data_IF_153748156889
#
_entry.id   IF_153748156889
#
_cell.length_a   1.000
_cell.length_b   1.000
_cell.length_c   1.000
_cell.angle_alpha   90.00
_cell.angle_beta   90.00
_cell.angle_gamma   90.00
#
_symmetry.space_group_name_H-M   'P 1'
#
loop_
_entity.id
_entity.type
_entity.pdbx_description
1 polymer ?
#
# COMPACT_ATOMS: atom_id res chain seq x y z
N UNK A 1 3.95 61.61 -18.18
CA UNK A 1 2.52 61.52 -18.96
C UNK A 1 3.41 62.76 -19.99
N UNK A 2 3.72 61.91 -21.09
CA UNK A 2 4.25 63.34 -22.41
C UNK A 2 4.31 62.40 -23.47
N UNK A 3 4.05 62.35 -24.64
CA UNK A 3 3.83 62.05 -25.84
C UNK A 3 4.78 62.16 -26.50
N UNK A 4 6.23 61.53 -26.95
CA UNK A 4 7.23 61.75 -28.09
C UNK A 4 6.61 60.88 -29.15
N UNK A 5 6.59 61.79 -30.13
CA UNK A 5 6.13 61.22 -31.42
C UNK A 5 7.73 60.42 -32.08
N UNK A 6 7.86 59.18 -32.63
CA UNK A 6 9.28 59.45 -32.80
C UNK A 6 8.78 58.45 -34.16
N UNK A 7 8.75 59.10 -35.18
CA UNK A 7 9.50 59.02 -36.61
C UNK A 7 9.12 57.34 -37.18
N UNK A 8 7.37 57.13 -38.40
CA UNK A 8 7.57 56.21 -38.97
C UNK A 8 8.25 56.17 -40.21
N UNK A 9 9.71 55.71 -40.29
CA UNK A 9 10.24 55.75 -41.62
C UNK A 9 10.60 54.07 -41.16
N UNK A 10 10.17 53.02 -41.58
CA UNK A 10 10.85 51.57 -42.03
C UNK A 10 11.52 51.83 -42.92
N UNK A 11 12.85 51.78 -43.16
CA UNK A 11 13.48 51.36 -44.49
C UNK A 11 13.33 50.46 -45.74
N UNK A 12 12.86 51.35 -46.23
CA UNK A 12 12.39 50.12 -47.28
C UNK A 12 13.03 49.14 -47.78
N UNK A 13 12.90 47.83 -47.75
CA UNK A 13 13.53 46.89 -48.36
C UNK A 13 14.22 46.88 -49.71
N UNK A 14 15.27 47.10 -49.96
CA UNK A 14 15.63 47.16 -51.67
C UNK A 14 15.71 46.05 -52.31
N UNK A 15 15.09 45.58 -53.36
CA UNK A 15 14.43 44.30 -53.87
C UNK A 15 16.16 44.02 -54.20
N UNK A 16 16.55 42.49 -53.83
CA UNK A 16 17.31 42.05 -53.55
C UNK A 16 16.95 41.17 -54.78
N UNK A 17 17.13 41.24 -56.15
CA UNK A 17 16.88 39.96 -57.46
C UNK A 17 17.32 38.57 -56.69
N UNK A 18 17.36 38.24 -56.03
CA UNK A 18 17.42 36.59 -55.80
C UNK A 18 17.22 35.98 -56.97
N UNK A 19 17.97 35.34 -57.72
CA UNK A 19 17.54 34.01 -58.74
C UNK A 19 17.68 32.87 -58.81
N UNK A 20 18.42 32.19 -57.51
CA UNK A 20 17.97 31.17 -57.54
C UNK A 20 18.03 30.52 -56.01
N UNK A 21 17.56 28.88 -55.71
CA UNK A 21 17.46 28.59 -54.27
C UNK A 21 18.95 28.31 -53.45
N UNK A 22 19.90 28.43 -54.20
CA UNK A 22 21.53 28.62 -54.10
C UNK A 22 22.02 30.05 -53.14
N UNK A 23 21.24 30.80 -53.78
CA UNK A 23 21.84 32.05 -53.37
C UNK A 23 20.33 32.41 -51.77
N UNK A 24 19.79 32.11 -51.89
CA UNK A 24 18.46 32.50 -50.81
C UNK A 24 18.75 31.17 -49.77
N UNK A 25 19.30 30.08 -49.75
CA UNK A 25 19.92 29.32 -48.76
C UNK A 25 21.15 30.18 -48.24
N UNK A 26 22.02 30.90 -48.84
CA UNK A 26 23.22 31.36 -48.67
C UNK A 26 22.93 32.79 -47.44
N UNK A 27 21.43 33.31 -47.72
CA UNK A 27 20.88 34.42 -47.23
C UNK A 27 20.71 34.04 -45.85
N UNK A 28 19.64 32.78 -46.01
CA UNK A 28 19.79 31.98 -44.97
C UNK A 28 20.51 31.80 -43.65
N UNK A 29 21.38 31.38 -44.58
CA UNK A 29 22.70 30.42 -43.79
C UNK A 29 23.79 32.29 -42.86
N UNK A 30 23.69 33.36 -44.14
CA UNK A 30 24.44 34.63 -43.58
C UNK A 30 23.47 34.38 -41.98
N UNK A 31 22.46 34.96 -41.88
CA UNK A 31 21.73 35.14 -41.19
C UNK A 31 21.06 34.29 -40.17
N UNK A 32 22.29 33.34 -39.73
CA UNK A 32 21.34 32.17 -38.71
C UNK A 32 20.32 32.01 -38.89
N UNK A 33 19.20 31.92 -39.62
CA UNK A 33 17.78 31.72 -40.12
C UNK A 33 17.85 30.01 -40.13
N UNK A 34 17.64 28.89 -39.28
CA UNK A 34 17.58 27.89 -39.05
C UNK A 34 16.28 26.80 -38.56
N UNK A 35 15.76 28.00 -38.93
CA UNK A 35 14.13 27.48 -38.82
C UNK A 35 12.92 27.59 -39.40
N UNK A 36 12.10 27.56 -39.58
CA UNK A 36 10.82 28.24 -40.00
C UNK A 36 9.99 29.06 -39.50
N UNK A 37 10.17 29.38 -38.15
CA UNK A 37 9.84 30.31 -36.82
C UNK A 37 10.73 31.47 -37.04
N UNK A 38 12.13 31.29 -37.12
CA UNK A 38 12.99 32.28 -37.45
C UNK A 38 13.17 33.08 -39.02
N UNK A 39 12.91 32.20 -40.01
CA UNK A 39 12.40 32.72 -41.05
C UNK A 39 11.32 33.86 -41.32
N UNK A 40 9.77 33.43 -40.58
CA UNK A 40 9.08 33.89 -40.39
C UNK A 40 8.77 35.22 -39.61
N UNK A 41 9.64 35.30 -38.55
CA UNK A 41 10.15 36.55 -37.51
C UNK A 41 10.91 37.88 -38.77
N UNK A 42 11.70 37.39 -38.86
CA UNK A 42 13.05 38.34 -39.64
C UNK A 42 12.40 38.54 -41.21
N UNK A 43 11.35 38.11 -41.87
CA UNK A 43 11.55 37.86 -43.82
C UNK A 43 11.57 39.39 -43.86
N UNK A 44 10.77 40.29 -43.52
CA UNK A 44 10.42 41.71 -43.44
C UNK A 44 11.66 42.30 -43.06
N UNK A 45 12.61 41.82 -42.14
CA UNK A 45 13.99 42.88 -41.71
C UNK A 45 15.11 42.44 -42.76
N UNK A 46 14.79 41.38 -42.99
CA UNK A 46 16.18 40.68 -43.94
C UNK A 46 16.02 41.25 -44.96
N UNK A 47 17.01 41.89 -45.67
CA UNK A 47 16.65 42.04 -47.12
C UNK A 47 16.98 40.82 -47.79
N UNK A 48 15.98 40.45 -48.86
CA UNK A 48 15.97 38.91 -49.44
C UNK A 48 15.56 38.35 -49.27
N UNK A 49 15.03 38.34 -47.96
CA UNK A 49 14.13 37.28 -47.34
C UNK A 49 12.76 36.96 -48.10
N UNK A 50 12.29 35.99 -48.68
CA UNK A 50 10.44 36.05 -49.06
C UNK A 50 9.83 35.52 -48.70
N UNK A 51 8.72 35.93 -48.10
CA UNK A 51 7.54 35.38 -47.21
C UNK A 51 7.41 33.77 -47.91
N UNK A 52 7.21 33.23 -48.88
CA UNK A 52 6.75 32.39 -49.84
C UNK A 52 8.18 31.72 -50.50
N UNK A 53 9.14 31.26 -50.05
CA UNK A 53 9.81 30.51 -51.07
C UNK A 53 10.07 29.83 -51.60
N UNK A 54 8.76 28.74 -51.06
CA UNK A 54 8.47 28.00 -52.22
C UNK A 54 7.55 28.39 -53.43
N UNK A 55 6.59 29.78 -53.25
CA UNK A 55 5.93 29.97 -53.94
C UNK A 55 7.29 30.88 -55.30
N UNK A 56 8.53 31.07 -55.06
CA UNK A 56 8.99 31.62 -55.73
C UNK A 56 10.07 31.19 -56.92
N UNK A 57 10.95 29.45 -56.17
CA UNK A 57 11.75 28.79 -56.75
C UNK A 57 11.57 27.42 -56.56
N UNK A 58 9.81 27.53 -57.65
CA UNK A 58 8.98 26.01 -57.66
C UNK A 58 9.62 25.08 -58.29
N UNK A 59 10.64 25.41 -59.10
CA UNK A 59 11.33 23.84 -59.88
C UNK A 59 12.49 23.42 -58.70
N UNK A 60 13.21 24.32 -58.36
CA UNK A 60 14.29 24.16 -57.25
C UNK A 60 13.85 23.99 -55.75
N UNK A 61 12.52 24.11 -55.20
CA UNK A 61 12.24 23.66 -53.86
C UNK A 61 11.85 22.24 -53.37
N UNK A 62 12.70 21.82 -52.46
CA UNK A 62 12.70 20.40 -52.16
C UNK A 62 11.78 20.59 -50.63
N UNK A 63 12.12 21.44 -49.49
CA UNK A 63 11.26 21.43 -48.58
C UNK A 63 11.93 22.49 -48.06
N UNK A 64 11.38 23.03 -46.66
CA UNK A 64 12.03 23.94 -45.41
C UNK A 64 13.34 23.09 -44.84
N UNK A 65 12.82 22.14 -44.43
CA UNK A 65 14.42 21.45 -44.20
C UNK A 65 15.36 21.28 -44.91
N UNK A 66 15.36 21.38 -46.17
CA UNK A 66 17.08 21.54 -47.14
C UNK A 66 17.10 22.56 -47.49
N UNK A 67 16.60 24.18 -47.15
CA UNK A 67 16.60 25.09 -47.20
C UNK A 67 16.82 25.99 -45.74
N UNK A 68 17.05 25.37 -44.81
CA UNK A 68 17.58 25.51 -43.81
C UNK A 68 18.65 24.86 -43.03
N UNK A 69 19.26 23.57 -43.96
CA UNK A 69 20.05 23.13 -43.52
C UNK A 69 19.64 22.28 -42.36
N UNK A 70 18.58 22.01 -41.95
CA UNK A 70 18.04 21.37 -40.38
C UNK A 70 18.26 20.00 -40.81
N UNK A 71 19.50 19.57 -39.22
CA UNK A 71 19.98 17.76 -39.42
C UNK A 71 19.04 17.08 -39.04
N UNK A 72 18.90 16.15 -40.01
CA UNK A 72 18.48 14.75 -39.63
C UNK A 72 18.25 14.46 -38.25
N UNK A 73 17.36 13.59 -37.15
CA UNK A 73 17.51 12.84 -36.20
C UNK A 73 18.66 12.02 -36.40
N UNK A 74 19.05 11.83 -35.37
CA UNK A 74 20.10 10.67 -35.23
C UNK A 74 18.91 9.54 -35.43
N UNK A 75 19.18 8.17 -35.83
CA UNK A 75 18.59 7.08 -35.84
C UNK A 75 18.61 6.59 -34.82
N UNK A 76 17.31 5.87 -34.30
CA UNK A 76 16.96 5.67 -33.25
C UNK A 76 17.76 4.16 -32.47
N UNK A 77 18.55 3.55 -32.96
CA UNK A 77 19.82 2.95 -32.24
C UNK A 77 20.97 4.02 -31.83
N UNK A 78 21.19 4.77 -32.39
CA UNK A 78 22.16 6.07 -32.45
C UNK A 78 21.62 6.48 -30.95
N UNK A 79 20.50 7.18 -30.92
CA UNK A 79 19.92 8.02 -30.25
C UNK A 79 20.26 7.13 -28.30
N UNK A 80 19.31 5.88 -28.98
CA UNK A 80 19.45 5.03 -27.09
C UNK A 80 21.00 4.62 -27.08
N UNK A 81 21.51 4.63 -27.85
CA UNK A 81 23.54 4.80 -27.58
C UNK A 81 23.81 5.63 -26.50
N UNK A 82 23.67 6.87 -27.07
CA UNK A 82 23.25 8.57 -26.28
C UNK A 82 23.36 8.62 -25.30
N UNK A 83 21.66 7.90 -25.04
CA UNK A 83 20.80 8.23 -23.92
C UNK A 83 21.26 6.90 -22.54
N UNK A 84 21.84 5.53 -23.10
CA UNK A 84 21.85 4.67 -22.20
C UNK A 84 23.13 4.94 -21.10
N UNK A 85 24.09 5.51 -21.11
CA UNK A 85 24.89 6.03 -20.20
C UNK A 85 24.35 6.76 -19.26
N UNK A 86 23.55 7.93 -19.40
CA UNK A 86 22.64 8.99 -19.15
C UNK A 86 21.95 8.13 -17.58
N UNK A 87 21.07 7.20 -17.75
CA UNK A 87 20.21 6.12 -17.03
C UNK A 87 19.16 7.39 -16.59
N UNK A 88 18.46 8.22 -17.64
CA UNK A 88 17.51 8.93 -17.83
C UNK A 88 16.06 7.93 -16.87
N UNK A 89 15.66 8.39 -16.33
CA UNK A 89 14.06 7.82 -15.13
C UNK A 89 13.13 7.76 -15.09
N UNK A 90 12.59 9.22 -16.92
CA UNK A 90 11.38 9.19 -17.01
C UNK A 90 11.47 10.02 -18.54
N UNK A 91 10.43 10.07 -18.79
CA UNK A 91 9.87 10.70 -20.25
C UNK A 91 10.43 12.38 -19.81
N UNK A 92 10.27 13.43 -18.36
CA UNK A 92 10.31 14.45 -17.71
C UNK A 92 11.50 14.34 -17.77
N UNK A 93 12.75 13.72 -17.76
CA UNK A 93 14.32 13.37 -17.53
C UNK A 93 14.72 13.70 -18.73
N UNK A 94 14.09 13.07 -19.87
CA UNK A 94 14.30 12.48 -21.37
C UNK A 94 14.07 14.20 -21.96
N UNK A 95 13.25 14.73 -21.61
CA UNK A 95 12.78 15.92 -22.28
C UNK A 95 13.46 17.10 -21.76
N UNK A 96 14.35 16.79 -20.09
CA UNK A 96 14.99 18.03 -19.88
C UNK A 96 16.41 17.91 -20.17
N UNK A 97 16.80 16.24 -20.57
CA UNK A 97 17.90 16.38 -21.36
C UNK A 97 18.27 16.73 -23.13
N UNK A 98 17.06 16.80 -23.32
CA UNK A 98 16.91 17.17 -24.88
C UNK A 98 17.09 19.00 -24.83
N UNK A 99 16.40 19.42 -23.72
CA UNK A 99 16.69 21.21 -23.49
C UNK A 99 18.09 21.69 -23.71
N UNK A 100 18.96 20.68 -22.76
CA UNK A 100 19.98 20.84 -22.00
C UNK A 100 21.13 20.48 -22.82
N UNK A 101 20.89 19.32 -23.93
CA UNK A 101 21.44 19.15 -25.18
C UNK A 101 21.55 20.11 -25.88
N UNK A 102 20.61 21.00 -26.23
CA UNK A 102 20.60 21.93 -27.37
C UNK A 102 20.51 21.15 -28.56
N UNK A 103 20.70 20.08 -29.01
CA UNK A 103 21.02 19.29 -30.41
C UNK A 103 19.71 18.99 -31.21
N UNK A 104 19.58 19.69 -32.58
CA UNK A 104 18.52 19.53 -33.00
C UNK A 104 17.99 18.34 -34.02
N UNK A 105 19.44 17.17 -33.60
CA UNK A 105 19.03 15.97 -34.12
C UNK A 105 18.66 14.87 -33.14
N UNK A 106 18.34 15.57 -31.56
CA UNK A 106 17.61 14.91 -30.52
C UNK A 106 16.47 15.50 -30.82
N UNK A 107 15.19 14.14 -31.04
CA UNK A 107 13.99 14.70 -31.24
C UNK A 107 13.12 15.13 -29.81
N UNK A 108 12.53 16.12 -29.96
CA UNK A 108 11.49 16.18 -28.00
C UNK A 108 10.72 15.10 -28.08
N UNK A 109 9.89 14.61 -28.97
CA UNK A 109 8.93 13.69 -29.07
C UNK A 109 9.53 12.30 -30.13
N UNK A 110 10.21 11.65 -29.67
CA UNK A 110 10.67 10.32 -30.60
C UNK A 110 9.92 9.35 -30.18
N UNK A 111 8.46 9.27 -29.77
CA UNK A 111 7.26 8.44 -30.00
C UNK A 111 6.93 8.59 -31.51
N UNK A 112 6.73 10.17 -31.95
CA UNK A 112 5.92 9.96 -33.08
C UNK A 112 7.03 10.15 -34.17
N UNK A 113 8.36 10.69 -33.81
CA UNK A 113 9.07 10.15 -35.09
C UNK A 113 9.77 8.99 -35.45
N UNK A 114 10.04 7.69 -34.69
CA UNK A 114 9.95 6.30 -34.71
C UNK A 114 8.78 5.42 -34.05
N UNK A 115 8.38 5.93 -34.98
CA UNK A 115 6.26 5.14 -34.89
C UNK A 115 6.54 3.99 -35.01
N UNK A 116 7.24 3.55 -35.89
CA UNK A 116 6.88 2.31 -36.34
C UNK A 116 8.26 1.12 -35.59
N UNK A 117 9.59 2.11 -35.09
CA UNK A 117 10.09 1.03 -34.13
C UNK A 117 9.60 1.78 -32.80
N UNK A 118 8.71 2.39 -32.33
CA UNK A 118 8.62 2.63 -31.04
C UNK A 118 7.66 1.89 -30.17
N UNK A 119 8.29 1.14 -29.07
CA UNK A 119 8.03 0.07 -27.97
C UNK A 119 7.02 0.83 -27.01
N UNK A 120 7.91 1.66 -26.23
CA UNK A 120 7.40 2.22 -25.09
C UNK A 120 8.42 2.87 -24.07
N UNK A 121 8.38 3.97 -23.40
CA UNK A 121 9.26 4.95 -22.61
C UNK A 121 10.35 3.54 -22.01
N UNK A 122 9.90 2.40 -21.48
CA UNK A 122 10.62 2.05 -20.35
C UNK A 122 12.07 1.20 -21.22
N UNK A 123 11.28 0.54 -22.52
CA UNK A 123 12.48 -0.40 -23.29
C UNK A 123 13.08 0.93 -24.74
N UNK A 124 12.72 1.88 -24.49
CA UNK A 124 13.66 3.36 -25.24
C UNK A 124 14.63 3.73 -23.88
N UNK A 125 13.98 3.70 -22.89
CA UNK A 125 14.98 4.09 -21.33
C UNK A 125 15.90 3.29 -21.16
N UNK A 126 16.21 2.40 -21.67
CA UNK A 126 16.83 0.95 -21.39
C UNK A 126 16.13 0.56 -19.52
N UNK A 127 15.04 0.71 -19.65
CA UNK A 127 14.39 0.09 -18.25
C UNK A 127 13.08 -0.88 -17.98
N UNK A 128 13.35 -2.05 -16.97
CA UNK A 128 12.51 -2.90 -16.66
C UNK A 128 10.94 -2.19 -17.24
N UNK A 129 10.14 -2.90 -17.05
CA UNK A 129 8.34 -2.67 -17.46
C UNK A 129 7.75 -2.76 -16.48
N UNK A 130 6.92 -1.98 -16.16
CA UNK A 130 6.44 -2.18 -14.35
C UNK A 130 5.47 -3.30 -14.77
N UNK A 131 4.86 -3.94 -13.89
CA UNK A 131 3.96 -5.49 -13.50
C UNK A 131 2.80 -4.73 -13.63
N UNK A 132 2.27 -4.41 -14.72
CA UNK A 132 0.77 -4.12 -15.26
C UNK A 132 0.24 -4.30 -16.13
N UNK A 133 -0.99 -4.96 -16.26
CA UNK A 133 -1.82 -5.53 -17.64
C UNK A 133 -1.53 -4.96 -18.85
N UNK A 134 -0.99 -3.64 -19.25
CA UNK A 134 -0.85 -3.21 -20.66
C UNK A 134 0.99 -3.14 -20.67
N UNK A 135 1.19 -3.98 -20.03
CA UNK A 135 2.91 -4.47 -20.51
C UNK A 135 2.83 -6.21 -20.21
N UNK A 136 1.40 -6.53 -20.46
CA UNK A 136 1.36 -8.28 -20.73
C UNK A 136 1.89 -8.36 -22.32
N UNK A 137 2.29 -9.31 -22.68
CA UNK A 137 2.81 -9.55 -23.94
C UNK A 137 1.84 -9.88 -24.67
N UNK A 138 2.06 -9.42 -25.82
CA UNK A 138 0.42 -9.45 -27.18
C UNK A 138 -0.23 -11.59 -27.04
N UNK A 139 0.66 -12.43 -27.20
CA UNK A 139 0.22 -13.66 -27.03
C UNK A 139 -0.37 -14.21 -26.26
N UNK A 140 -0.22 -13.26 -24.68
CA UNK A 140 -0.91 -13.53 -23.16
C UNK A 140 -2.08 -12.50 -22.78
N UNK A 141 -2.32 -11.82 -24.01
CA UNK A 141 -3.57 -10.91 -23.47
C UNK A 141 -4.70 -11.54 -22.55
N UNK A 142 -4.74 -13.33 -23.12
CA UNK A 142 -6.11 -13.72 -22.49
C UNK A 142 -5.73 -13.64 -20.80
N UNK A 143 -4.58 -14.12 -20.49
CA UNK A 143 -4.13 -13.50 -19.25
C UNK A 143 -4.80 -12.06 -18.48
N UNK A 144 -4.17 -11.34 -19.62
CA UNK A 144 -4.62 -9.66 -19.13
C UNK A 144 -5.97 -9.99 -18.19
N UNK A 145 -6.91 -10.27 -20.07
CA UNK A 145 -8.35 -10.28 -19.73
C UNK A 145 -8.90 -10.95 -18.18
N UNK A 146 -8.76 -12.15 -18.48
CA UNK A 146 -8.96 -12.88 -16.86
C UNK A 146 -8.62 -12.71 -15.89
N UNK A 147 -7.57 -11.88 -15.75
CA UNK A 147 -6.94 -11.31 -14.43
C UNK A 147 -7.97 -9.80 -14.25
N UNK A 148 -7.81 -8.98 -15.44
CA UNK A 148 -9.03 -7.92 -14.73
C UNK A 148 -10.18 -8.40 -14.44
N UNK A 149 -10.76 -9.24 -15.05
CA UNK A 149 -12.59 -10.36 -14.65
C UNK A 149 -12.12 -10.04 -13.23
N UNK A 150 -10.64 -11.25 -12.77
CA UNK A 150 -11.12 -11.51 -11.59
C UNK A 150 -10.61 -9.87 -10.25
N UNK A 151 -10.06 -9.39 -11.00
CA UNK A 151 -10.15 -8.16 -9.49
C UNK A 151 -11.45 -7.35 -9.66
N UNK A 152 -12.37 -7.94 -10.15
CA UNK A 152 -13.32 -7.08 -9.98
C UNK A 152 -14.43 -7.89 -9.03
N UNK A 153 -13.62 -9.17 -8.77
CA UNK A 153 -14.60 -9.81 -7.76
C UNK A 153 -13.38 -10.02 -6.32
N UNK A 154 -12.33 -10.23 -6.33
CA UNK A 154 -11.26 -9.84 -5.37
C UNK A 154 -10.73 -9.17 -4.98
N UNK A 155 -11.35 -9.11 -3.13
CA UNK A 155 -10.45 -8.31 -2.14
C UNK A 155 -9.25 -8.08 -2.30
N UNK A 156 -8.64 -6.87 -2.02
CA UNK A 156 -7.07 -6.75 -2.18
C UNK A 156 -6.36 -6.01 -3.38
N UNK A 157 -6.95 -5.18 -4.30
CA UNK A 157 -6.75 -3.92 -4.98
C UNK A 157 -5.60 -4.15 -6.11
N UNK A 158 -5.01 -3.08 -5.80
CA UNK A 158 -3.52 -2.90 -6.86
C UNK A 158 -2.48 -3.18 -6.68
N UNK A 159 -2.53 -3.89 -5.62
CA UNK A 159 -1.10 -4.60 -5.41
C UNK A 159 -1.26 -6.34 -6.21
N UNK A 160 -2.56 -6.89 -5.75
CA UNK A 160 -2.84 -8.21 -6.55
C UNK A 160 -2.59 -7.87 -8.08
N UNK A 161 -3.20 -7.17 -8.64
CA UNK A 161 -2.73 -6.71 -10.18
C UNK A 161 -1.24 -7.30 -10.40
N UNK A 162 -0.30 -6.36 -9.76
CA UNK A 162 0.99 -6.49 -9.72
C UNK A 162 1.39 -7.59 -9.17
N UNK A 163 1.18 -8.60 -8.45
CA UNK A 163 2.01 -9.71 -8.42
C UNK A 163 1.35 -11.05 -9.35
N UNK A 164 -0.12 -10.95 -10.14
CA UNK A 164 -0.25 -11.52 -11.28
C UNK A 164 0.67 -10.99 -12.69
N UNK A 165 0.67 -9.80 -12.73
CA UNK A 165 1.06 -9.47 -13.88
C UNK A 165 2.89 -10.08 -13.72
N UNK A 166 3.02 -9.71 -12.54
CA UNK A 166 4.81 -10.83 -12.91
C UNK A 166 4.34 -12.15 -12.56
N UNK A 167 3.41 -12.83 -12.24
CA UNK A 167 3.48 -13.87 -12.31
C UNK A 167 3.75 -14.69 -13.79
N UNK A 168 2.60 -13.62 -14.56
CA UNK A 168 2.94 -14.30 -16.08
C UNK A 168 4.02 -13.94 -16.87
N UNK A 169 4.78 -12.60 -16.36
CA UNK A 169 6.02 -12.59 -16.75
C UNK A 169 6.78 -13.18 -16.46
N UNK A 170 7.37 -13.79 -14.85
CA UNK A 170 8.47 -14.35 -14.74
C UNK A 170 8.50 -15.72 -15.03
N UNK A 171 7.37 -16.29 -15.26
CA UNK A 171 6.60 -17.84 -15.26
C UNK A 171 5.97 -17.92 -16.33
N UNK A 172 4.95 -17.87 -16.88
CA UNK A 172 4.50 -17.98 -17.90
C UNK A 172 5.35 -17.80 -19.27
N UNK A 173 5.69 -16.43 -19.26
CA UNK A 173 5.96 -15.59 -20.43
C UNK A 173 7.52 -16.31 -20.22
N UNK A 174 8.35 -16.42 -19.73
CA UNK A 174 9.64 -17.27 -19.56
C UNK A 174 9.43 -19.09 -20.13
N UNK A 175 8.83 -19.36 -18.83
CA UNK A 175 9.18 -21.15 -18.83
C UNK A 175 7.95 -21.64 -19.42
N UNK A 176 6.88 -21.16 -18.90
CA UNK A 176 5.94 -22.44 -19.41
C UNK A 176 4.79 -22.19 -20.93
N UNK A 177 4.41 -21.05 -21.28
CA UNK A 177 4.49 -20.62 -22.81
C UNK A 177 2.49 -20.64 -22.95
N UNK A 178 1.87 -21.11 -21.93
CA UNK A 178 0.81 -21.28 -22.40
C UNK A 178 -0.04 -19.67 -22.11
N UNK A 179 -0.60 -20.06 -23.16
CA UNK A 179 -1.65 -18.75 -24.20
C UNK A 179 -2.57 -17.97 -22.85
N UNK A 180 -3.50 -18.84 -22.90
CA UNK A 180 -4.31 -18.64 -21.51
C UNK A 180 -4.17 -19.28 -20.28
N UNK A 181 -5.35 -18.78 -19.73
CA UNK A 181 -5.07 -19.67 -17.91
C UNK A 181 -5.59 -20.74 -18.26
N UNK A 182 -6.48 -21.32 -19.26
CA UNK A 182 -7.11 -22.61 -18.69
C UNK A 182 -6.11 -23.50 -19.92
N UNK A 183 -5.51 -23.16 -20.51
CA UNK A 183 -4.85 -23.92 -21.62
C UNK A 183 -2.93 -24.46 -20.46
N UNK A 184 -3.12 -23.10 -19.19
CA UNK A 184 -2.21 -23.73 -17.95
C UNK A 184 -2.57 -24.45 -17.23
N UNK A 185 -4.25 -24.72 -16.50
CA UNK A 185 -5.06 -25.45 -15.67
C UNK A 185 -5.23 -26.59 -16.52
N UNK A 186 -5.40 -27.23 -17.50
CA UNK A 186 -5.82 -28.34 -18.26
C UNK A 186 -3.83 -29.19 -18.63
N UNK A 187 -3.48 -28.33 -18.06
CA UNK A 187 -2.25 -29.43 -18.70
C UNK A 187 -1.98 -30.59 -17.56
N UNK A 188 -1.97 -32.05 -18.43
CA UNK A 188 -1.29 -32.74 -17.98
C UNK A 188 -0.42 -33.07 -16.30
N UNK A 189 0.77 -32.16 -17.07
CA UNK A 189 2.06 -32.11 -15.56
C UNK A 189 2.41 -30.66 -15.73
N UNK A 190 2.24 -29.85 -14.76
CA UNK A 190 3.11 -28.25 -14.98
C UNK A 190 4.73 -28.79 -14.03
N UNK A 191 5.72 -27.91 -14.77
CA UNK A 191 7.12 -27.77 -14.32
C UNK A 191 6.87 -26.99 -13.56
N UNK A 192 6.80 -27.01 -11.87
CA UNK A 192 7.11 -25.70 -11.41
C UNK A 192 8.29 -25.12 -10.80
N UNK A 193 9.21 -25.98 -10.98
CA UNK A 193 10.47 -25.90 -10.92
C UNK A 193 11.28 -24.89 -10.86
N UNK A 194 11.30 -24.27 -12.37
CA UNK A 194 10.85 -22.78 -12.88
C UNK A 194 10.75 -21.43 -11.73
N UNK A 195 9.02 -21.71 -11.21
CA UNK A 195 8.76 -20.96 -11.13
C UNK A 195 9.57 -20.84 -9.40
N UNK A 196 10.04 -21.79 -8.55
CA UNK A 196 10.48 -21.92 -7.17
C UNK A 196 12.01 -21.01 -7.32
N UNK A 197 12.77 -21.48 -8.69
CA UNK A 197 13.64 -20.61 -8.97
C UNK A 197 14.00 -18.93 -8.95
N UNK A 198 12.53 -18.55 -9.90
CA UNK A 198 11.97 -17.29 -9.79
C UNK A 198 11.53 -16.85 -8.40
N UNK A 199 10.96 -17.36 -7.70
CA UNK A 199 10.36 -17.00 -6.97
C UNK A 199 12.12 -16.66 -5.57
N UNK A 200 13.07 -17.37 -5.87
CA UNK A 200 14.11 -17.21 -4.74
C UNK A 200 14.99 -15.64 -4.94
N UNK A 201 14.84 -15.52 -6.12
CA UNK A 201 15.49 -14.41 -6.94
C UNK A 201 14.65 -12.72 -6.40
N UNK A 202 13.11 -12.81 -5.33
CA UNK A 202 12.39 -11.87 -4.87
C UNK A 202 13.51 -11.44 -3.56
N UNK A 203 13.11 -10.33 -3.69
CA UNK A 203 14.10 -9.93 -2.04
C UNK A 203 13.37 -10.15 -1.31
N UNK A 204 12.34 -10.41 -0.96
CA UNK A 204 11.34 -10.04 0.73
C UNK A 204 10.52 -11.79 0.66
N UNK A 205 10.38 -12.35 1.71
CA UNK A 205 10.21 -13.63 2.45
C UNK A 205 8.53 -13.37 1.87
N UNK A 206 7.90 -12.25 2.08
CA UNK A 206 6.58 -11.85 2.03
C UNK A 206 5.97 -11.12 0.70
N UNK A 207 6.71 -10.53 -0.13
CA UNK A 207 6.74 -10.98 -1.36
C UNK A 207 6.42 -12.07 -1.69
N UNK A 208 7.31 -13.25 -2.16
CA UNK A 208 6.82 -14.56 -2.24
C UNK A 208 5.91 -14.92 -2.21
N UNK A 209 5.59 -14.97 -0.57
CA UNK A 209 4.52 -15.60 0.05
C UNK A 209 2.91 -14.66 -0.95
N UNK A 210 2.73 -13.34 -1.16
CA UNK A 210 1.50 -12.55 -1.10
C UNK A 210 1.85 -12.98 -3.17
N UNK A 211 2.61 -13.28 -3.58
CA UNK A 211 2.33 -13.35 -4.97
C UNK A 211 2.00 -15.13 -5.29
N UNK A 212 2.58 -16.49 -4.00
CA UNK A 212 1.63 -17.55 -4.06
C UNK A 212 -0.03 -17.34 -3.94
N UNK A 213 -0.15 -16.52 -2.79
CA UNK A 213 -1.69 -16.30 -2.64
C UNK A 213 -2.24 -15.98 -3.29
N UNK A 214 -1.89 -14.77 -4.17
CA UNK A 214 -2.48 -14.13 -5.29
C UNK A 214 -2.93 -14.85 -6.69
N UNK A 215 -1.73 -15.75 -6.93
CA UNK A 215 -1.76 -16.99 -8.19
C UNK A 215 -2.90 -17.49 -7.83
N UNK A 216 -2.62 -18.11 -6.37
CA UNK A 216 -3.72 -19.49 -6.01
C UNK A 216 -5.06 -19.14 -6.18
N UNK A 217 -5.54 -17.82 -5.57
CA UNK A 217 -6.50 -17.52 -5.74
C UNK A 217 -7.45 -17.46 -7.19
N UNK A 218 -6.14 -16.43 -8.05
CA UNK A 218 -6.50 -16.52 -9.09
C UNK A 218 -6.57 -17.76 -9.94
N UNK A 219 -6.49 -18.84 -10.38
CA UNK A 219 -6.10 -19.81 -10.60
C UNK A 219 -7.50 -20.75 -10.44
N UNK A 220 -7.67 -20.59 -8.92
CA UNK A 220 -8.88 -21.27 -8.28
C UNK A 220 -10.44 -20.16 -8.61
N UNK A 221 -10.00 -19.08 -9.12
CA UNK A 221 -11.33 -18.81 -9.53
C UNK A 221 -11.26 -19.04 -10.98
N UNK A 222 -10.26 -18.86 -11.84
CA UNK A 222 -10.10 -19.49 -13.63
C UNK A 222 -11.15 -20.76 -13.53
N UNK A 223 -10.67 -22.11 -12.49
CA UNK A 223 -11.14 -23.19 -12.40
C UNK A 223 -12.51 -23.49 -12.38
N UNK A 224 -13.15 -22.10 -11.03
CA UNK A 224 -14.61 -22.07 -10.59
C UNK A 224 -15.50 -21.13 -11.61
N UNK A 225 -14.70 -20.83 -12.61
CA UNK A 225 -15.87 -19.57 -12.97
C UNK A 225 -15.76 -20.03 -14.85
N UNK A 226 -14.39 -20.78 -15.03
CA UNK A 226 -14.36 -20.84 -16.52
C UNK A 226 -14.10 -22.61 -16.61
N UNK A 227 -14.01 -23.12 -15.37
CA UNK A 227 -13.78 -24.70 -16.00
C UNK A 227 -14.96 -25.55 -14.76
N UNK A 228 -15.41 -25.09 -14.09
CA UNK A 228 -16.73 -26.21 -13.89
C UNK A 228 -18.11 -25.21 -14.21
N UNK A 229 -18.47 -26.40 -14.68
CA UNK A 229 -19.74 -26.64 -14.80
C UNK A 229 -21.06 -27.57 -13.54
N UNK A 230 -22.04 -26.95 -13.13
CA UNK A 230 -23.21 -27.80 -12.41
C UNK A 230 -24.29 -28.28 -13.26
N UNK A 231 -24.14 -29.25 -12.97
CA UNK A 231 -25.31 -29.95 -13.32
C UNK A 231 -26.77 -29.55 -12.90
N UNK A 232 -27.68 -28.94 -13.48
CA UNK A 232 -28.90 -28.10 -13.01
C UNK A 232 -29.96 -29.47 -12.03
N UNK A 233 -30.02 -30.53 -12.34
CA UNK A 233 -30.61 -31.42 -11.60
C UNK A 233 -30.01 -32.12 -10.72
N UNK A 234 -29.13 -32.33 -10.50
CA UNK A 234 -28.07 -32.87 -9.33
C UNK A 234 -27.20 -32.35 -8.18
N UNK A 235 -27.48 -30.94 -8.73
CA UNK A 235 -26.11 -30.36 -7.70
C UNK A 235 -24.94 -30.58 -8.18
N UNK A 236 -24.25 -31.39 -9.03
CA UNK A 236 -23.15 -32.31 -9.11
C UNK A 236 -22.28 -31.20 -9.84
N UNK A 237 -20.90 -30.86 -9.05
CA UNK A 237 -20.33 -30.05 -9.96
C UNK A 237 -18.88 -30.95 -10.40
N UNK A 238 -19.08 -30.89 -11.78
CA UNK A 238 -18.13 -31.80 -13.11
C UNK A 238 -17.30 -30.71 -12.91
N UNK A 239 -15.69 -30.89 -12.97
CA UNK A 239 -14.59 -30.04 -14.06
C UNK A 239 -14.38 -30.34 -15.04
N UNK A 240 -14.58 -29.49 -16.05
CA UNK A 240 -14.15 -29.63 -17.45
C UNK A 240 -12.91 -30.38 -17.36
N UNK A 241 -12.37 -30.97 -18.06
CA UNK A 241 -10.94 -31.98 -18.05
C UNK A 241 -9.88 -31.93 -17.30
N UNK A 242 -10.50 -32.22 -16.08
CA UNK A 242 -9.23 -32.85 -15.26
C UNK A 242 -8.54 -31.37 -14.57
N UNK A 243 -9.07 -30.57 -14.91
CA UNK A 243 -8.67 -29.02 -14.65
C UNK A 243 -8.23 -29.43 -12.89
N UNK A 244 -6.87 -28.48 -12.92
CA UNK A 244 -6.52 -28.62 -11.25
C UNK A 244 -5.21 -27.30 -11.11
N UNK A 245 -5.09 -26.81 -10.24
CA UNK A 245 -4.39 -25.79 -9.78
C UNK A 245 -3.29 -26.72 -9.39
N UNK A 246 -1.97 -26.82 -10.31
CA UNK A 246 -0.54 -27.01 -9.87
C UNK A 246 -0.22 -26.84 -8.99
N UNK A 247 -0.55 -25.17 -8.30
CA UNK A 247 0.49 -24.88 -7.15
C UNK A 247 -0.33 -24.72 -5.85
N UNK A 248 -1.04 -25.30 -5.80
CA UNK A 248 -2.38 -25.64 -4.38
C UNK A 248 -1.21 -25.90 -3.40
N UNK A 249 0.05 -26.45 -4.01
CA UNK A 249 0.79 -27.65 -2.90
C UNK A 249 1.85 -26.27 -2.50
N UNK A 250 2.13 -25.45 -3.08
CA UNK A 250 3.18 -23.91 -2.57
C UNK A 250 2.86 -23.09 -1.68
N UNK A 251 1.04 -23.43 -1.89
CA UNK A 251 0.70 -22.60 -0.32
C UNK A 251 1.06 -23.35 1.10
N UNK A 252 1.01 -24.51 1.19
CA UNK A 252 1.05 -25.62 1.96
C UNK A 252 2.81 -25.55 2.87
N UNK A 253 3.78 -24.93 2.28
CA UNK A 253 4.53 -24.61 2.90
C UNK A 253 4.83 -23.16 3.54
N UNK A 254 3.73 -23.22 4.23
CA UNK A 254 3.12 -22.26 5.06
C UNK A 254 3.13 -22.72 6.18
N UNK A 255 4.98 -21.89 6.77
CA UNK A 255 4.85 -22.00 8.47
C UNK A 255 3.71 -21.62 9.14
N UNK A 256 4.25 -21.60 10.10
CA UNK A 256 2.70 -22.08 11.31
C UNK A 256 2.64 -20.29 11.78
N UNK A 257 2.59 -19.27 10.87
CA UNK A 257 2.34 -17.64 11.39
C UNK A 257 1.20 -16.79 10.62
N UNK A 258 0.37 -17.77 9.86
CA UNK A 258 -1.28 -16.84 9.72
C UNK A 258 -1.87 -18.03 9.24
N UNK A 259 -3.24 -17.95 10.25
CA UNK A 259 -4.23 -18.91 9.78
C UNK A 259 -4.91 -18.28 8.74
N UNK A 260 -5.62 -18.88 7.63
CA UNK A 260 -6.54 -18.40 6.47
C UNK A 260 -7.52 -18.23 7.69
N UNK A 261 -8.21 -16.11 7.44
CA UNK A 261 -9.17 -16.38 8.24
C UNK A 261 -10.10 -16.63 7.90
N UNK A 262 -10.50 -17.79 7.69
CA UNK A 262 -12.10 -18.47 7.29
C UNK A 262 -12.88 -18.23 8.57
N UNK A 263 -14.55 -17.64 8.42
CA UNK A 263 -14.77 -17.31 9.23
C UNK A 263 -14.70 -18.94 10.08
N UNK A 264 -15.15 -18.67 11.61
CA UNK A 264 -15.05 -19.71 12.37
C UNK A 264 -15.64 -20.68 12.31
N UNK A 265 -16.04 -22.05 11.30
CA UNK A 265 -16.71 -23.04 11.14
C UNK A 265 -17.25 -23.72 12.40
N UNK A 266 -16.62 -23.71 13.74
CA UNK A 266 -17.07 -24.03 14.82
C UNK A 266 -17.93 -23.45 15.44
N UNK A 267 -18.96 -24.98 15.99
CA UNK A 267 -20.11 -24.24 16.52
C UNK A 267 -19.71 -22.86 17.67
N UNK A 268 -20.88 -21.85 17.60
CA UNK A 268 -21.07 -20.93 18.77
C UNK A 268 -20.50 -21.51 19.85
N UNK A 269 -19.33 -20.90 21.09
CA UNK A 269 -18.96 -21.46 22.15
C UNK A 269 -20.28 -21.35 22.37
N UNK A 270 -21.32 -22.18 23.95
CA UNK A 270 -22.23 -21.92 24.02
C UNK A 270 -22.54 -20.76 25.48
N UNK A 271 -22.86 -20.31 25.52
CA UNK A 271 -23.19 -19.16 26.77
C UNK A 271 -22.64 -19.53 28.12
N UNK A 272 -23.11 -20.48 28.82
CA UNK A 272 -22.77 -21.54 29.65
C UNK A 272 -21.55 -22.09 29.97
N UNK A 273 -21.00 -21.70 28.78
CA UNK A 273 -18.98 -21.73 29.13
C UNK A 273 -18.50 -20.72 29.16
N UNK A 274 -19.03 -19.71 28.47
CA UNK A 274 -18.82 -18.72 28.92
C UNK A 274 -19.01 -17.86 30.45
N UNK A 275 -20.14 -18.02 30.77
CA UNK A 275 -20.45 -17.68 32.22
C UNK A 275 -19.86 -18.71 33.13
N UNK A 276 -19.51 -19.93 32.65
CA UNK A 276 -18.77 -20.79 33.73
C UNK A 276 -16.94 -19.95 34.00
N UNK A 277 -16.87 -20.06 32.60
CA UNK A 277 -15.69 -19.02 32.83
C UNK A 277 -15.36 -18.00 33.47
N UNK A 278 -16.08 -16.99 33.16
CA UNK A 278 -16.30 -15.65 33.66
C UNK A 278 -16.31 -16.16 35.47
N UNK A 279 -17.19 -17.11 35.93
CA UNK A 279 -17.42 -17.32 37.91
C UNK A 279 -15.70 -17.69 38.10
N UNK A 280 -15.48 -18.74 37.23
CA UNK A 280 -14.39 -19.33 37.86
C UNK A 280 -12.78 -18.48 37.66
N UNK A 281 -12.90 -17.59 36.71
CA UNK A 281 -11.65 -16.43 36.74
C UNK A 281 -11.66 -15.38 37.91
N UNK A 282 -13.59 -15.07 37.96
CA UNK A 282 -13.67 -13.96 39.25
C UNK A 282 -14.70 -14.58 39.74
N UNK A 283 -14.88 -15.43 41.01
CA UNK A 283 -15.61 -16.02 42.19
C UNK A 283 -16.74 -14.83 42.81
N UNK A 284 -17.61 -14.69 42.69
CA UNK A 284 -18.70 -13.74 43.09
C UNK A 284 -18.09 -13.06 44.67
N UNK A 285 -17.38 -14.42 45.06
CA UNK A 285 -17.31 -13.40 46.55
C UNK A 285 -16.10 -13.11 47.09
N UNK A 286 -15.05 -12.72 45.58
CA UNK A 286 -14.03 -12.48 45.24
C UNK A 286 -14.08 -10.56 45.53
N UNK A 287 -13.55 -10.36 46.04
CA UNK A 287 -12.79 -8.35 46.21
C UNK A 287 -11.65 -7.60 46.20
N UNK A 288 -10.33 -8.74 46.25
CA UNK A 288 -9.08 -8.51 46.15
C UNK A 288 -8.53 -9.19 45.55
N UNK A 289 -7.13 -8.90 44.27
CA UNK A 289 -6.38 -10.02 43.86
C UNK A 289 -6.19 -10.91 44.72
N UNK A 290 -5.86 -11.11 45.61
CA UNK A 290 -5.66 -11.88 46.99
C UNK A 290 -6.53 -13.07 47.31
N UNK A 291 -7.66 -12.79 46.73
CA UNK A 291 -8.75 -14.02 47.21
C UNK A 291 -8.65 -14.76 45.56
N UNK A 292 -7.96 -14.40 44.93
CA UNK A 292 -7.75 -14.82 43.68
C UNK A 292 -6.84 -16.17 43.28
N UNK A 293 -6.64 -16.43 44.71
CA UNK A 293 -5.74 -18.02 45.06
C UNK A 293 -5.39 -18.98 43.48
N UNK A 294 -6.46 -19.33 43.44
CA UNK A 294 -6.58 -20.12 41.99
C UNK A 294 -5.98 -19.82 40.44
N UNK A 295 -5.80 -18.75 40.32
CA UNK A 295 -5.45 -18.20 39.38
C UNK A 295 -3.42 -17.87 39.74
N UNK A 296 -3.33 -17.65 40.92
CA UNK A 296 -1.61 -17.29 41.22
C UNK A 296 -1.51 -18.68 41.41
N UNK A 297 -1.12 -20.14 40.86
CA UNK A 297 -0.77 -21.28 40.52
C UNK A 297 0.08 -21.01 39.56
N UNK A 298 -0.64 -20.30 38.52
CA UNK A 298 0.74 -20.38 37.20
C UNK A 298 2.01 -19.46 37.08
N UNK A 299 3.16 -20.15 37.15
CA UNK A 299 4.41 -19.59 36.85
C UNK A 299 4.46 -18.24 36.12
N UNK A 300 3.79 -17.97 35.13
CA UNK A 300 4.13 -17.26 33.89
C UNK A 300 3.41 -15.89 34.43
N UNK A 301 2.67 -15.81 35.09
CA UNK A 301 2.06 -14.62 35.65
C UNK A 301 2.84 -14.23 36.70
N UNK A 302 3.96 -14.25 37.12
CA UNK A 302 5.15 -13.84 38.56
C UNK A 302 6.18 -12.89 37.87
N UNK A 303 6.26 -11.82 38.01
CA UNK A 303 7.21 -10.76 37.65
C UNK A 303 8.34 -10.62 38.51
N UNK A 304 9.19 -10.69 38.51
CA UNK A 304 10.27 -10.39 39.45
C UNK A 304 10.26 -8.90 39.50
N UNK A 305 10.57 -8.64 41.06
CA UNK A 305 10.63 -7.02 41.59
C UNK A 305 11.78 -7.46 42.33
N UNK A 306 11.73 -5.53 43.08
CA UNK A 306 12.65 -5.77 44.41
C UNK A 306 12.16 -5.02 45.57
N UNK A 307 12.46 -5.34 46.57
CA UNK A 307 11.87 -5.66 48.30
C UNK A 307 11.40 -3.98 48.50
N UNK A 308 12.19 -3.34 48.03
CA UNK A 308 11.71 -1.87 48.07
C UNK A 308 10.38 -0.96 47.53
N UNK A 309 10.46 -1.27 46.61
CA UNK A 309 9.11 -0.77 45.71
C UNK A 309 7.62 -1.09 45.89
N UNK A 310 7.19 -2.32 46.64
CA UNK A 310 6.44 -3.41 46.79
C UNK A 310 5.37 -2.81 48.25
N UNK A 311 4.06 -2.50 48.03
CA UNK A 311 3.07 -2.50 49.58
C UNK A 311 2.60 -3.64 50.03
N UNK A 312 3.11 -4.12 50.80
CA UNK A 312 2.96 -5.38 51.46
C UNK A 312 1.89 -5.61 51.92
N UNK A 313 0.78 -4.15 52.34
CA UNK A 313 -0.52 -4.29 52.67
C UNK A 313 -1.66 -3.97 51.49
N UNK A 314 -1.38 -3.54 50.69
CA UNK A 314 -2.23 -3.83 49.47
C UNK A 314 -2.89 -5.12 49.33
N UNK A 315 -4.13 -5.37 49.90
CA UNK A 315 -4.58 -6.91 49.28
C UNK A 315 -4.66 -6.84 47.53
N UNK A 316 -4.59 -6.53 47.02
CA UNK A 316 -4.19 -6.36 45.39
C UNK A 316 -2.84 -6.47 44.93
N UNK A 317 -1.66 -6.37 45.54
CA UNK A 317 -0.59 -6.63 45.63
C UNK A 317 -0.08 -8.17 46.14
N UNK A 318 -0.45 -8.78 45.53
CA UNK A 318 0.24 -10.10 45.52
C UNK A 318 1.42 -11.10 45.36
N UNK A 319 2.22 -11.01 46.51
CA UNK A 319 3.55 -11.28 46.41
C UNK A 319 3.95 -12.91 46.78
N UNK A 320 4.68 -13.60 46.72
CA UNK A 320 5.65 -14.44 46.88
C UNK A 320 7.43 -14.56 47.08
N UNK A 321 7.78 -14.98 47.80
CA UNK A 321 9.51 -15.03 48.01
C UNK A 321 9.96 -16.26 47.66
N UNK A 322 10.73 -16.43 46.73
CA UNK A 322 11.37 -17.53 46.67
C UNK A 322 13.13 -17.64 46.92
N UNK A 323 13.50 -18.58 47.59
CA UNK A 323 15.26 -18.01 48.14
C UNK A 323 14.96 -16.43 48.69
N UNK A 324 16.45 -15.47 48.21
CA UNK A 324 16.07 -14.21 48.02
C UNK A 324 15.72 -13.44 47.14
N UNK A 325 14.82 -13.86 46.45
CA UNK A 325 13.93 -13.14 45.04
C UNK A 325 12.74 -13.21 45.51
N UNK A 326 12.18 -11.80 45.19
CA UNK A 326 10.52 -11.72 45.73
C UNK A 326 9.99 -11.26 44.24
N UNK A 327 8.91 -12.01 44.10
CA UNK A 327 8.19 -11.93 42.72
C UNK A 327 6.36 -11.28 43.26
N UNK A 328 5.93 -10.85 41.99
CA UNK A 328 4.65 -9.58 42.61
C UNK A 328 3.93 -11.03 41.17
N UNK A 329 2.27 -11.19 41.23
CA UNK A 329 1.80 -11.41 40.47
C UNK A 329 0.95 -10.68 39.93
N UNK A 330 0.78 -10.84 38.17
CA UNK A 330 0.22 -9.68 37.18
C UNK A 330 -1.22 -10.29 37.27
N UNK A 331 -2.20 -9.49 37.41
CA UNK A 331 -3.52 -9.82 37.06
C UNK A 331 -3.97 -9.61 35.37
N UNK A 332 -2.92 -8.76 34.90
CA UNK A 332 -3.10 -8.46 33.05
C UNK A 332 -4.03 -9.24 32.37
N UNK A 333 -3.11 -10.57 32.40
CA UNK A 333 -3.71 -11.82 31.17
C UNK A 333 -4.77 -12.22 31.89
N UNK A 334 -5.72 -12.45 32.92
CA UNK A 334 -6.61 -12.70 33.31
C UNK A 334 -7.80 -11.79 33.59
N UNK A 335 -7.48 -10.28 33.58
CA UNK A 335 -8.50 -9.62 33.22
C UNK A 335 -8.58 -8.92 31.85
N UNK A 336 -7.84 -9.51 31.18
CA UNK A 336 -7.73 -9.22 29.73
C UNK A 336 -9.00 -10.57 29.29
N UNK A 337 -8.70 -11.37 29.59
CA UNK A 337 -9.59 -12.58 29.42
C UNK A 337 -11.04 -12.67 30.17
N UNK A 338 -10.78 -12.19 30.99
CA UNK A 338 -12.14 -11.70 31.84
C UNK A 338 -13.16 -11.05 30.84
N UNK A 339 -12.14 -9.71 30.58
CA UNK A 339 -12.97 -8.70 29.72
C UNK A 339 -13.12 -9.17 28.06
N UNK A 340 -12.44 -10.06 27.70
CA UNK A 340 -13.05 -10.98 26.49
C UNK A 340 -14.64 -11.47 26.52
N UNK A 341 -14.34 -12.19 27.67
CA UNK A 341 -15.68 -12.70 28.22
C UNK A 341 -17.08 -12.07 28.20
N UNK A 342 -16.48 -10.77 28.35
CA UNK A 342 -17.69 -9.78 28.95
C UNK A 342 -18.02 -8.82 27.92
N UNK A 343 -17.24 -8.35 27.01
CA UNK A 343 -17.88 -7.63 25.99
C UNK A 343 -17.29 -8.27 24.51
N UNK A 344 -18.00 -7.79 23.33
CA UNK A 344 -17.65 -8.33 22.47
C UNK A 344 -16.75 -7.72 21.60
N UNK A 345 -15.40 -7.53 21.68
CA UNK A 345 -14.50 -6.75 21.61
C UNK A 345 -13.20 -7.88 21.39
N UNK A 346 -12.75 -7.61 20.33
CA UNK A 346 -11.17 -8.14 19.67
C UNK A 346 -10.50 -8.32 20.98
N UNK A 347 -9.37 -9.39 20.89
CA UNK A 347 -8.41 -9.29 21.95
C UNK A 347 -7.33 -8.11 21.80
N UNK A 348 -6.78 -8.40 20.68
CA UNK A 348 -6.02 -7.04 20.40
C UNK A 348 -6.36 -5.70 20.70
N UNK A 349 -7.59 -5.31 20.55
CA UNK A 349 -8.22 -4.26 20.91
C UNK A 349 -8.29 -3.79 22.38
N UNK A 350 -8.93 -4.82 23.04
CA UNK A 350 -8.64 -4.67 24.76
C UNK A 350 -7.21 -4.15 25.26
N UNK A 351 -6.42 -4.64 24.27
CA UNK A 351 -4.88 -4.61 24.78
C UNK A 351 -4.36 -3.03 24.71
N UNK A 352 -5.12 -2.53 24.10
CA UNK A 352 -4.86 -1.22 23.38
C UNK A 352 -5.57 -0.21 24.02
N UNK A 353 -6.34 -0.54 24.52
CA UNK A 353 -7.60 0.42 25.11
C UNK A 353 -6.53 1.41 26.08
N UNK A 354 -6.93 2.61 26.45
CA UNK A 354 -5.87 3.51 27.16
C UNK A 354 -7.29 2.87 28.75
N UNK A 355 -6.13 3.20 30.03
CA UNK A 355 -6.87 3.13 30.78
C UNK A 355 -7.25 3.93 31.64
N UNK A 356 -6.87 5.54 30.97
CA UNK A 356 -7.80 6.50 30.90
C UNK A 356 -6.72 7.31 32.45
N UNK A 357 -5.62 6.66 32.72
CA UNK A 357 -4.86 7.23 33.69
C UNK A 357 -3.86 8.70 33.50
N UNK A 358 -4.22 8.97 32.25
CA UNK A 358 -4.21 10.53 31.80
C UNK A 358 -5.07 11.27 31.56
N UNK A 359 -6.57 11.05 32.01
CA UNK A 359 -7.76 11.74 31.53
C UNK A 359 -8.04 12.71 33.03
N UNK A 360 -8.73 13.80 32.61
CA UNK A 360 -9.14 14.86 33.38
C UNK A 360 -10.23 14.01 34.47
N UNK A 361 -10.98 13.31 34.02
CA UNK A 361 -11.91 12.88 35.12
C UNK A 361 -12.06 10.91 35.13
N UNK A 362 -11.69 10.58 36.11
CA UNK A 362 -11.91 8.92 35.94
C UNK A 362 -12.94 8.27 36.82
N UNK A 363 -13.45 6.85 36.35
CA UNK A 363 -14.10 6.22 36.73
C UNK A 363 -13.43 5.82 38.39
N UNK A 364 -14.05 5.80 39.26
CA UNK A 364 -13.57 4.74 40.64
C UNK A 364 -14.60 4.31 41.00
N UNK A 365 -14.36 3.03 42.19
CA UNK A 365 -15.63 2.69 42.65
C UNK A 365 -15.33 2.46 44.26
N UNK A 366 -16.62 2.99 45.21
CA UNK A 366 -16.78 2.95 46.44
C UNK A 366 -16.79 1.98 46.75
N UNK A 367 -16.96 1.68 48.24
CA UNK A 367 -16.57 1.06 49.18
C UNK A 367 -17.75 -0.51 48.74
N UNK A 368 -18.82 -0.11 48.67
CA UNK A 368 -20.07 -0.72 48.04
C UNK A 368 -19.87 -1.33 46.61
N UNK A 369 -18.78 -1.05 46.13
CA UNK A 369 -18.59 -1.28 44.31
C UNK A 369 -19.47 -0.63 43.24
N UNK A 370 -19.97 0.60 43.73
CA UNK A 370 -20.80 1.07 42.71
C UNK A 370 -19.82 2.55 42.28
N UNK A 371 -19.83 2.20 41.08
CA UNK A 371 -19.15 3.59 40.19
C UNK A 371 -19.33 4.94 40.71
N UNK A 372 -18.03 5.55 40.88
CA UNK A 372 -18.13 7.40 41.09
C UNK A 372 -17.55 7.70 40.19
N UNK A 373 -17.73 9.31 39.51
CA UNK A 373 -16.50 9.79 38.60
C UNK A 373 -16.02 10.99 39.96
N UNK A 374 -14.60 10.85 39.69
CA UNK A 374 -13.61 11.65 40.59
C UNK A 374 -12.86 12.52 39.62
N UNK A 375 -12.37 13.64 39.83
CA UNK A 375 -10.96 14.77 39.30
C UNK A 375 -10.14 13.20 39.68
N UNK A 376 -9.02 13.12 38.37
CA UNK A 376 -7.61 12.45 38.39
C UNK A 376 -6.93 13.22 39.37
N UNK A 377 -6.43 12.99 40.37
CA UNK A 377 -5.33 13.45 40.93
C UNK A 377 -3.47 12.88 40.34
N UNK A 378 -3.64 11.96 39.46
CA UNK A 378 -2.40 11.36 39.22
C UNK A 378 -1.48 12.50 38.42
N UNK A 379 0.15 12.64 38.17
CA UNK A 379 0.64 13.23 37.99
C UNK A 379 0.37 13.73 36.00
N UNK A 380 -0.12 12.39 35.54
CA UNK A 380 -0.48 12.54 33.94
C UNK A 380 -1.88 13.34 33.83
N UNK A 381 -2.56 13.82 34.71
CA UNK A 381 -4.07 14.30 34.58
C UNK A 381 -4.36 15.36 33.92
N UNK A 382 -5.18 15.48 32.80
CA UNK A 382 -5.42 16.57 31.92
C UNK A 382 -4.13 16.55 30.43
N UNK A 383 -3.50 15.28 30.18
CA UNK A 383 -2.84 15.02 29.23
C UNK A 383 -3.71 14.08 28.09
N UNK A 384 -4.64 13.49 28.69
CA UNK A 384 -5.74 13.51 27.54
C UNK A 384 -7.40 13.78 27.98
N UNK A 385 -8.48 13.57 27.05
CA UNK A 385 -9.53 14.45 28.03
C UNK A 385 -10.62 13.67 28.32
N UNK A 386 -10.49 12.55 27.04
CA UNK A 386 -11.57 11.08 27.62
C UNK A 386 -11.49 10.27 26.43
N UNK A 387 -10.42 9.48 26.70
CA UNK A 387 -9.70 8.67 26.05
C UNK A 387 -9.85 7.29 26.87
N UNK A 388 -10.30 7.22 27.80
CA UNK A 388 -10.20 6.38 28.37
C UNK A 388 -10.99 4.86 28.30
N UNK A 389 -10.96 3.95 28.17
CA UNK A 389 -11.87 2.43 27.85
C UNK A 389 -13.25 2.61 28.92
N UNK A 390 -13.17 3.11 29.79
CA UNK A 390 -14.33 3.08 31.01
C UNK A 390 -14.48 4.92 30.81
N UNK A 391 -15.45 4.55 30.29
CA UNK A 391 -16.08 6.64 29.30
C UNK A 391 -17.53 7.32 30.30
N UNK A 392 -17.62 7.91 30.91
CA UNK A 392 -18.92 8.72 31.35
C UNK A 392 -19.42 9.40 29.96
N UNK A 393 -20.46 9.06 29.87
CA UNK A 393 -21.55 9.22 28.99
C UNK A 393 -22.07 10.31 29.35
N UNK A 394 -22.95 11.30 28.51
CA UNK A 394 -23.66 12.32 28.58
C UNK A 394 -25.10 12.36 29.20
N UNK A 395 -25.20 10.95 29.43
CA UNK A 395 -26.37 10.51 30.42
C UNK A 395 -25.73 10.38 31.76
N UNK A 396 -25.10 10.36 32.03
CA UNK A 396 -24.34 9.81 33.75
C UNK A 396 -23.86 8.46 33.52
N UNK A 397 -24.66 7.72 32.56
CA UNK A 397 -24.32 6.20 32.33
C UNK A 397 -22.48 6.09 31.99
N UNK A 398 -22.31 4.62 32.70
CA UNK A 398 -20.94 4.56 31.97
C UNK A 398 -21.01 3.45 30.87
N UNK A 399 -20.05 3.80 29.83
CA UNK A 399 -19.86 3.06 28.78
C UNK A 399 -18.57 2.78 27.99
N UNK A 400 -18.38 2.45 27.53
CA UNK A 400 -16.81 2.02 26.74
C UNK A 400 -16.36 3.19 25.68
N UNK A 401 -14.98 3.24 25.71
CA UNK A 401 -14.58 4.00 24.26
C UNK A 401 -13.44 3.13 23.99
N UNK A 402 -13.22 2.92 22.65
CA UNK A 402 -12.70 1.92 21.76
C UNK A 402 -11.61 2.70 20.81
N UNK A 403 -10.49 2.44 20.83
CA UNK A 403 -9.30 3.19 20.16
C UNK A 403 -9.18 1.90 18.93
N UNK A 404 -8.90 2.83 17.67
CA UNK A 404 -9.02 2.09 16.50
C UNK A 404 -8.11 2.87 15.61
N UNK A 405 -6.65 2.27 15.38
CA UNK A 405 -5.77 2.36 14.58
C UNK A 405 -6.39 1.87 12.98
N UNK A 406 -7.38 1.86 12.46
CA UNK A 406 -8.06 1.81 11.42
C UNK A 406 -7.48 3.13 10.79
N UNK A 407 -7.08 3.48 9.71
CA UNK A 407 -6.80 4.61 8.70
C UNK A 407 -8.12 4.65 8.22
N UNK A 408 -9.89 4.37 8.19
CA UNK A 408 -10.61 4.81 7.53
C UNK A 408 -11.28 5.40 8.75
N UNK A 409 -10.97 5.66 9.81
CA UNK A 409 -11.79 6.50 11.08
C UNK A 409 -10.62 7.51 11.21
N UNK A 410 -9.89 7.92 10.08
CA UNK A 410 -8.97 9.25 10.47
C UNK A 410 -8.27 8.67 12.40
N UNK A 411 -8.00 7.32 12.68
CA UNK A 411 -7.83 7.13 13.90
C UNK A 411 -8.63 7.41 14.59
N UNK A 412 -9.73 7.84 14.81
CA UNK A 412 -10.81 8.53 15.96
C UNK A 412 -11.25 6.86 16.23
N UNK A 413 -11.37 6.98 18.04
CA UNK A 413 -11.87 6.20 18.07
C UNK A 413 -13.58 6.09 18.00
N UNK A 414 -14.38 5.27 19.18
CA UNK A 414 -15.73 4.83 19.13
C UNK A 414 -16.18 4.86 20.63
N UNK A 415 -17.25 5.04 20.68
CA UNK A 415 -18.24 4.84 22.10
C UNK A 415 -19.21 4.00 22.09
N UNK A 416 -19.32 2.84 23.14
CA UNK A 416 -20.90 2.44 23.57
C UNK A 416 -21.20 2.78 24.47
N UNK A 417 -22.42 3.12 24.48
CA UNK A 417 -23.09 3.64 25.80
C UNK A 417 -23.50 2.44 26.90
N UNK A 418 -22.41 1.82 27.04
CA UNK A 418 -22.92 0.55 27.96
C UNK A 418 -21.48 -0.28 28.24
N UNK A 419 -21.40 -0.55 29.42
CA UNK A 419 -20.16 -1.30 29.68
C UNK A 419 -20.99 -2.49 31.05
N UNK A 420 -20.51 -3.38 31.71
CA UNK A 420 -20.74 -4.43 32.57
C UNK A 420 -20.26 -3.34 33.97
N UNK A 421 -21.14 -3.83 34.87
CA UNK A 421 -20.49 -3.16 35.86
C UNK A 421 -19.20 -3.74 36.75
N UNK A 422 -19.56 -5.14 36.94
CA UNK A 422 -18.36 -6.09 37.28
C UNK A 422 -17.21 -6.05 36.93
N UNK A 423 -17.10 -5.89 35.25
CA UNK A 423 -15.97 -5.39 34.46
C UNK A 423 -15.27 -3.95 35.19
N UNK A 424 -16.19 -2.71 34.95
CA UNK A 424 -15.52 -1.99 35.91
C UNK A 424 -15.14 -1.35 37.08
N UNK A 425 -15.38 -2.28 38.37
CA UNK A 425 -14.73 -2.44 39.27
C UNK A 425 -13.37 -3.20 39.37
N UNK A 426 -13.03 -4.55 38.18
CA UNK A 426 -11.69 -5.00 38.51
C UNK A 426 -11.37 -4.79 37.68
N UNK A 427 -11.20 -3.46 35.88
CA UNK A 427 -10.56 -2.63 35.85
C UNK A 427 -9.72 -1.55 36.08
N UNK A 428 -10.96 -0.76 37.48
CA UNK A 428 -10.15 0.34 38.01
C UNK A 428 -9.73 -0.62 39.21
N UNK A 429 -9.50 -1.60 39.80
CA UNK A 429 -8.58 -2.22 40.39
C UNK A 429 -7.42 -2.87 39.93
N UNK A 430 -7.56 -2.74 38.46
CA UNK A 430 -6.56 -3.31 37.77
C UNK A 430 -5.82 -1.64 37.14
N UNK A 431 -6.09 -0.40 37.19
CA UNK A 431 -5.66 0.43 36.67
C UNK A 431 -4.81 0.74 37.81
N UNK A 432 -5.37 1.08 39.48
CA UNK A 432 -4.66 1.48 40.92
C UNK A 432 -3.58 0.50 40.72
N UNK A 433 -3.48 -1.25 40.59
CA UNK A 433 -2.32 -1.38 40.74
C UNK A 433 -1.64 -1.32 39.75
N UNK A 434 -1.32 -0.83 38.60
CA UNK A 434 -0.70 -0.13 37.67
C UNK A 434 -0.20 0.74 37.81
N UNK A 435 -1.00 2.03 38.57
CA UNK A 435 -0.49 2.84 39.60
C UNK A 435 0.01 3.06 40.18
N UNK A 436 0.19 1.90 41.18
CA UNK A 436 0.71 2.11 42.47
C UNK A 436 2.34 0.99 42.35
N UNK A 437 2.01 -0.33 41.49
CA UNK A 437 3.26 -1.21 41.74
C UNK A 437 3.57 -1.45 40.25
N UNK A 438 3.10 -1.44 39.53
CA UNK A 438 4.03 -1.38 37.81
C UNK A 438 4.76 -0.29 37.81
N UNK A 439 4.10 0.90 37.89
CA UNK A 439 4.85 2.24 37.34
C UNK A 439 6.27 2.33 38.49
N UNK A 440 5.95 1.68 39.96
CA UNK A 440 7.14 1.54 40.43
C UNK A 440 8.48 0.83 40.31
N UNK A 441 7.81 -0.52 39.88
CA UNK A 441 9.38 -0.94 39.75
C UNK A 441 9.63 -1.38 38.19
N UNK A 442 9.04 -0.80 37.06
CA UNK A 442 9.57 -0.73 35.82
C UNK A 442 10.56 0.36 36.12
N UNK A 443 10.49 1.49 36.56
CA UNK A 443 11.50 2.79 36.34
C UNK A 443 12.61 2.33 37.29
#
# INVERSE_FOLDING_TARGET
MSKLKGDSSLPLNIPVSIKTLGEYKAICKKNGITNSRLHLENYKSIPGLIAHPERVFKDEWVSYKDTFDVPDFYSYKKLKSIIKPLALKSQKEYRAFVKKQDDPQIPNDPQGVWESEWENWFKFLGKKEPYNLKFIAKPYIAWAVKIEEFMTQALGGGSKNSLLCRFVRIYIEKHDKSLTPEAFLTKQKVNIRPLKQELEKLNTDNMRRNLIIAVNEFLDFVITNDLTSEDEETGEIIRVMDARNPLSLLSNSASVMSPQRAESTKPCLQYYFVKKAQEWIIPANAKTFKDLKHLQKFDADWLKVSSKEVDRSDPDCVIKKIGDQLYMWSPINWLHTFTLTKVPLRGRQIAYNDSGEADDVIANVDQNGKIIWEKNKSIFSGLTKNQAFIKRMPDENAGMFITTNKTSNNGQGYSIPWIPEDLIYWLVKLRKWQQKEWHRTQG
#
